data_IF_339236914781
#
_entry.id   IF_339236914781
#
_cell.length_a   1.000
_cell.length_b   1.000
_cell.length_c   1.000
_cell.angle_alpha   90.00
_cell.angle_beta   90.00
_cell.angle_gamma   90.00
#
_symmetry.space_group_name_H-M   'P 1'
#
loop_
_entity.id
_entity.type
_entity.pdbx_description
1 polymer ?
#
# COMPACT_ATOMS: atom_id res chain seq x y z
N UNK A 1 7.84 -25.43 17.88
CA UNK A 1 8.25 -23.97 18.43
C UNK A 1 8.53 -23.59 19.46
N UNK A 2 9.23 -22.94 20.30
CA UNK A 2 8.90 -22.14 21.32
C UNK A 2 8.03 -20.92 21.74
N UNK A 3 7.18 -20.33 23.09
CA UNK A 3 6.32 -19.48 23.23
C UNK A 3 6.97 -18.61 22.68
N UNK A 4 8.24 -18.00 22.09
CA UNK A 4 9.26 -16.74 22.22
C UNK A 4 8.77 -16.84 20.40
N UNK A 5 9.12 -17.61 19.76
CA UNK A 5 9.24 -17.64 18.34
C UNK A 5 7.90 -17.63 17.74
N UNK A 6 7.02 -18.03 18.28
CA UNK A 6 5.29 -18.09 18.17
C UNK A 6 5.27 -16.65 18.59
N UNK A 7 5.78 -15.72 19.06
CA UNK A 7 5.16 -14.42 19.95
C UNK A 7 6.02 -13.00 18.93
N UNK A 8 7.52 -13.34 18.08
CA UNK A 8 7.75 -12.93 17.25
C UNK A 8 6.88 -12.95 15.67
N UNK A 9 6.62 -14.39 15.47
CA UNK A 9 5.61 -14.20 14.37
C UNK A 9 4.01 -13.41 14.48
N UNK A 10 3.79 -13.56 15.92
CA UNK A 10 2.69 -12.40 15.71
C UNK A 10 2.84 -11.21 15.97
N UNK A 11 4.01 -10.70 16.48
CA UNK A 11 4.51 -9.41 16.68
C UNK A 11 4.69 -8.66 14.84
N UNK A 12 5.45 -9.85 14.26
CA UNK A 12 5.85 -9.44 12.68
C UNK A 12 4.31 -9.45 11.93
N UNK A 13 3.20 -9.65 12.47
CA UNK A 13 2.12 -10.10 11.56
C UNK A 13 1.02 -8.92 11.80
N UNK A 14 1.44 -8.39 13.05
CA UNK A 14 0.88 -7.39 13.37
C UNK A 14 1.24 -5.72 12.91
N UNK A 15 2.94 -5.79 12.86
CA UNK A 15 3.90 -4.67 12.14
C UNK A 15 3.29 -4.59 10.93
N UNK A 16 2.99 -6.08 9.91
CA UNK A 16 2.19 -6.14 8.74
C UNK A 16 1.41 -5.49 8.71
N UNK A 17 0.19 -5.75 9.57
CA UNK A 17 -1.08 -5.25 9.85
C UNK A 17 -0.86 -3.30 9.52
N UNK A 18 -0.15 -2.80 10.64
CA UNK A 18 -0.01 -1.60 10.36
C UNK A 18 0.67 -0.61 9.50
N UNK A 19 1.61 -1.63 8.83
CA UNK A 19 2.33 -1.40 7.57
C UNK A 19 1.28 -1.47 6.67
N UNK A 20 0.96 -2.25 6.33
CA UNK A 20 -0.83 -2.18 5.61
C UNK A 20 -1.64 -1.11 5.17
N UNK A 21 -1.80 -0.95 6.20
CA UNK A 21 -2.69 0.26 6.63
C UNK A 21 -2.30 1.81 6.22
N UNK A 22 -1.27 1.64 7.28
CA UNK A 22 -0.27 2.90 6.77
C UNK A 22 -0.53 3.30 5.38
N UNK A 23 0.46 2.14 4.57
CA UNK A 23 0.39 2.01 3.07
C UNK A 23 -0.40 2.46 2.37
N UNK A 24 -1.67 2.26 2.44
CA UNK A 24 -2.94 2.42 1.66
C UNK A 24 -3.09 3.95 2.16
N UNK A 25 -3.29 4.48 3.16
CA UNK A 25 -3.07 5.80 3.42
C UNK A 25 -2.47 6.52 2.72
N UNK A 26 -1.57 6.31 3.20
CA UNK A 26 -0.46 7.52 2.14
C UNK A 26 -0.77 7.36 0.74
N UNK A 27 -1.21 6.32 0.19
CA UNK A 27 -0.93 6.22 -1.32
C UNK A 27 -1.98 6.35 -1.51
N UNK A 28 -3.42 6.68 -0.87
CA UNK A 28 -4.64 7.32 -1.01
C UNK A 28 -4.57 9.14 -0.95
N UNK A 29 -3.72 9.62 0.81
CA UNK A 29 -3.20 11.06 0.34
C UNK A 29 -2.46 11.55 -0.83
N UNK A 30 -1.60 10.33 -1.25
CA UNK A 30 -1.19 11.30 -2.33
C UNK A 30 -1.35 10.31 -4.12
N UNK A 31 -2.51 9.90 -3.72
CA UNK A 31 -3.50 9.67 -5.04
C UNK A 31 -2.55 8.87 -6.07
N UNK A 32 -1.86 7.67 -5.66
CA UNK A 32 -1.22 7.21 -6.29
C UNK A 32 -1.28 6.08 -6.55
N UNK A 33 -2.37 5.35 -6.10
CA UNK A 33 -3.06 3.65 -7.14
C UNK A 33 -4.00 4.45 -7.95
N UNK A 34 -3.96 2.62 -8.27
CA UNK A 34 -5.06 2.68 -10.02
C UNK A 34 -6.22 3.12 -10.18
N UNK A 35 -6.81 3.48 -9.18
CA UNK A 35 -7.72 4.71 -9.46
C UNK A 35 -7.44 5.96 -9.53
N UNK A 36 -6.59 5.70 -8.00
CA UNK A 36 -5.87 7.54 -7.89
C UNK A 36 -5.53 8.24 -9.12
N UNK A 37 -4.85 7.06 -9.96
CA UNK A 37 -4.02 7.87 -11.29
C UNK A 37 -4.97 8.46 -12.25
N UNK A 38 -5.83 8.26 -11.74
CA UNK A 38 -7.31 8.87 -12.77
C UNK A 38 -7.20 10.25 -12.35
N UNK A 39 -6.61 10.83 -11.21
CA UNK A 39 -6.92 12.33 -10.65
C UNK A 39 -6.25 13.17 -11.73
N UNK A 40 -4.79 11.95 -12.18
CA UNK A 40 -3.59 12.62 -13.34
C UNK A 40 -4.64 13.26 -14.81
N UNK A 41 -5.24 12.73 -15.01
CA UNK A 41 -6.39 12.91 -16.06
C UNK A 41 -7.39 13.43 -16.28
N UNK A 42 -7.80 14.25 -14.90
CA UNK A 42 -8.99 14.53 -14.01
C UNK A 42 -9.28 16.31 -15.00
N UNK A 43 -8.12 17.23 -14.72
CA UNK A 43 -7.54 18.27 -15.10
C UNK A 43 -8.20 18.24 -17.13
N UNK A 44 -7.49 17.76 -17.38
CA UNK A 44 -7.41 17.15 -18.74
C UNK A 44 -8.85 16.83 -19.55
N UNK A 45 -9.95 16.55 -18.77
CA UNK A 45 -11.21 16.14 -19.10
C UNK A 45 -12.24 17.23 -18.51
N UNK A 46 -11.56 18.40 -18.06
CA UNK A 46 -11.90 19.74 -17.64
C UNK A 46 -12.78 19.88 -16.18
N UNK A 47 -12.02 18.74 -15.43
CA UNK A 47 -12.18 18.58 -13.80
C UNK A 47 -10.86 19.05 -12.95
N UNK A 48 -10.11 20.27 -12.87
CA UNK A 48 -9.32 20.86 -12.33
C UNK A 48 -9.89 20.43 -10.75
N UNK A 49 -8.77 19.89 -9.54
CA UNK A 49 -8.93 19.85 -8.57
C UNK A 49 -8.19 20.12 -7.52
N UNK A 50 -8.49 19.96 -6.08
CA UNK A 50 -7.37 19.91 -5.42
C UNK A 50 -6.96 18.70 -4.13
N UNK A 51 -7.42 17.62 -4.96
CA UNK A 51 -6.29 16.40 -4.90
C UNK A 51 -5.34 16.39 -4.67
N UNK A 52 -3.95 16.30 -4.11
CA UNK A 52 -2.42 15.90 -4.06
C UNK A 52 -2.27 14.80 -5.14
N UNK A 53 -1.92 15.06 -6.78
CA UNK A 53 -1.33 14.17 -7.58
C UNK A 53 0.46 13.88 -7.22
N UNK A 54 0.74 12.80 -6.83
CA UNK A 54 1.87 12.23 -6.54
C UNK A 54 1.41 10.39 -6.82
N UNK A 55 1.87 10.31 -8.20
CA UNK A 55 1.89 9.17 -8.89
C UNK A 55 3.70 8.99 -9.69
N UNK A 56 4.46 9.03 -8.25
CA UNK A 56 5.90 8.64 -8.22
C UNK A 56 6.22 7.34 -9.35
N UNK A 57 5.73 5.94 -9.10
CA UNK A 57 5.69 5.04 -9.90
C UNK A 57 4.37 3.99 -9.23
N UNK A 58 3.80 3.06 -9.81
CA UNK A 58 3.14 2.22 -9.46
C UNK A 58 3.25 2.21 -7.45
N UNK A 59 2.35 1.70 -6.71
CA UNK A 59 2.35 1.51 -5.31
C UNK A 59 3.50 0.39 -5.11
N UNK A 60 4.01 -0.72 -5.88
CA UNK A 60 4.61 -1.97 -5.35
C UNK A 60 6.13 -1.03 -5.65
N UNK A 61 6.40 -1.05 -6.46
CA UNK A 61 7.84 0.03 -6.77
C UNK A 61 8.28 1.16 -6.22
N UNK A 62 7.25 1.51 -5.63
CA UNK A 62 7.32 2.49 -4.92
C UNK A 62 7.90 2.29 -3.67
N UNK A 63 7.20 1.37 -2.58
CA UNK A 63 6.74 1.03 -1.17
C UNK A 63 8.53 0.03 -1.33
N UNK A 64 8.25 -0.50 -2.05
CA UNK A 64 9.92 -1.14 -2.61
C UNK A 64 11.17 -0.41 -2.74
N UNK A 65 11.26 0.67 -2.92
CA UNK A 65 12.02 1.54 -2.84
C UNK A 65 12.29 2.07 -1.38
N UNK A 66 11.29 2.98 -0.74
CA UNK A 66 10.95 3.16 0.45
C UNK A 66 11.65 1.95 1.58
N UNK A 67 11.20 0.71 1.57
CA UNK A 67 11.42 -0.19 2.12
C UNK A 67 13.06 -0.39 2.41
N UNK A 68 13.46 -0.54 1.06
CA UNK A 68 14.82 -1.14 0.77
C UNK A 68 15.69 -0.03 1.23
N UNK A 69 15.45 1.28 1.00
CA UNK A 69 16.37 2.71 1.90
C UNK A 69 15.97 2.58 3.31
N UNK A 70 15.14 2.72 3.75
CA UNK A 70 14.89 2.57 5.13
C UNK A 70 16.36 1.40 5.73
N UNK A 71 16.02 -0.22 5.30
CA UNK A 71 16.55 -1.14 5.54
C UNK A 71 17.68 -1.02 5.08
N UNK A 72 18.56 -0.36 4.03
CA UNK A 72 19.97 0.00 3.96
C UNK A 72 20.38 0.80 5.24
N UNK A 73 19.76 1.91 5.38
CA UNK A 73 20.27 2.62 6.01
C UNK A 73 20.18 2.29 7.39
N UNK A 74 19.50 1.13 8.07
CA UNK A 74 19.15 0.66 9.24
C UNK A 74 20.57 -0.09 9.34
N UNK A 75 21.01 -1.01 8.37
CA UNK A 75 21.61 -2.49 8.09
C UNK A 75 23.16 -1.93 8.64
N UNK A 76 23.39 -0.31 8.00
CA UNK A 76 24.32 0.17 7.84
C UNK A 76 24.69 0.72 9.28
N UNK A 77 24.19 1.86 9.66
CA UNK A 77 23.90 1.75 10.86
C UNK A 77 24.39 1.07 12.06
N UNK A 78 23.52 -0.29 12.17
CA UNK A 78 23.73 -1.48 12.82
C UNK A 78 25.28 -2.14 12.87
N UNK A 79 25.64 -2.43 11.39
CA UNK A 79 26.45 -3.22 10.86
C UNK A 79 28.30 -2.19 11.02
N UNK A 80 28.08 -1.23 10.11
CA UNK A 80 29.35 0.00 10.77
C UNK A 80 29.43 1.11 11.78
N UNK A 81 28.44 0.92 12.59
CA UNK A 81 28.27 1.83 12.94
C UNK A 81 28.00 1.67 14.89
N UNK A 82 27.58 0.58 14.51
CA UNK A 82 27.30 -0.53 15.78
C UNK A 82 26.56 -0.16 17.09
N UNK A 83 25.04 0.82 16.05
CA UNK A 83 24.17 1.67 16.56
C UNK A 83 22.83 0.51 17.30
N UNK A 84 22.38 0.65 18.48
CA UNK A 84 21.13 -0.28 18.44
C UNK A 84 20.17 0.21 17.60
N UNK A 85 19.86 -1.28 17.43
CA UNK A 85 18.84 -1.62 16.34
C UNK A 85 17.54 -0.91 16.45
N UNK A 86 16.88 -0.96 17.30
CA UNK A 86 15.75 0.13 17.56
C UNK A 86 16.08 1.67 16.79
N UNK A 87 17.11 2.05 17.39
CA UNK A 87 17.80 3.80 16.94
C UNK A 87 17.53 3.72 15.10
N UNK A 88 18.68 2.60 15.12
CA UNK A 88 18.94 2.36 13.18
C UNK A 88 17.34 2.23 12.21
N UNK A 89 16.76 1.54 12.97
CA UNK A 89 15.38 1.16 12.50
C UNK A 89 14.12 2.55 12.30
N UNK A 90 14.98 3.56 13.28
CA UNK A 90 14.07 4.90 13.32
C UNK A 90 14.82 5.49 12.53
N UNK A 91 16.06 6.29 12.42
CA UNK A 91 16.43 6.46 11.55
C UNK A 91 16.33 6.17 9.88
N UNK A 92 16.82 4.94 9.89
CA UNK A 92 16.10 4.54 8.33
C UNK A 92 15.04 4.67 7.93
N UNK A 93 13.84 4.65 8.63
CA UNK A 93 12.59 5.09 8.42
C UNK A 93 12.66 6.37 7.88
N UNK A 94 13.27 7.37 8.77
CA UNK A 94 12.82 8.67 8.91
C UNK A 94 14.09 9.47 7.19
N UNK A 95 15.06 8.74 6.94
CA UNK A 95 15.63 8.82 5.74
C UNK A 95 14.39 8.35 4.54
N UNK A 96 13.79 6.87 4.97
CA UNK A 96 13.05 6.79 3.45
C UNK A 96 12.15 8.08 3.60
N UNK A 97 11.50 8.16 4.55
CA UNK A 97 9.64 9.52 4.67
C UNK A 97 10.23 10.64 3.64
N UNK A 98 12.11 10.90 4.56
CA UNK A 98 12.28 12.75 3.57
C UNK A 98 12.59 12.06 2.27
N UNK A 99 12.79 10.75 1.44
CA UNK A 99 12.94 10.57 0.52
C UNK A 99 11.67 10.35 -0.78
N UNK A 100 10.84 9.98 0.12
CA UNK A 100 9.28 9.97 -0.20
C UNK A 100 8.47 11.31 -0.48
N UNK A 101 9.09 12.50 0.69
CA UNK A 101 8.54 14.01 0.50
C UNK A 101 9.40 14.18 -0.48
N UNK A 102 10.05 14.33 -0.92
CA UNK A 102 10.82 15.07 -2.13
C UNK A 102 10.39 14.72 -3.32
N UNK A 103 10.04 13.15 -3.42
CA UNK A 103 9.64 12.84 -4.68
C UNK A 103 8.52 12.91 -4.71
N UNK A 104 7.68 12.91 -4.09
CA UNK A 104 6.07 13.17 -3.45
C UNK A 104 5.94 14.82 -4.03
N UNK A 105 6.38 15.86 -3.24
CA UNK A 105 6.49 17.55 -4.09
C UNK A 105 7.19 17.51 -5.22
N UNK A 106 8.39 16.65 -5.58
CA UNK A 106 8.72 17.16 -7.00
C UNK A 106 7.46 16.42 -7.74
N UNK A 107 6.60 15.46 -7.99
CA UNK A 107 5.80 14.68 -8.62
C UNK A 107 4.53 15.92 -9.11
N UNK A 108 4.05 15.99 -7.57
CA UNK A 108 3.34 17.10 -7.59
C UNK A 108 3.04 18.65 -8.36
N UNK A 109 4.52 19.05 -8.23
CA UNK A 109 4.45 20.35 -8.83
C UNK A 109 4.86 20.01 -10.10
N UNK A 110 5.54 18.91 -10.62
CA UNK A 110 6.03 18.85 -12.02
C UNK A 110 4.47 18.53 -13.05
N UNK A 111 3.74 17.35 -12.35
CA UNK A 111 2.46 17.29 -12.89
C UNK A 111 1.67 18.54 -13.27
N UNK A 112 1.30 18.90 -11.91
CA UNK A 112 0.25 20.50 -11.97
C UNK A 112 0.56 21.80 -12.54
N UNK A 113 2.10 21.96 -12.89
CA UNK A 113 3.00 22.81 -13.64
C UNK A 113 2.91 22.13 -15.14
N UNK A 114 2.88 20.85 -15.65
CA UNK A 114 2.68 20.40 -16.85
C UNK A 114 0.60 20.86 -17.24
N UNK A 115 -0.18 21.02 -16.31
CA UNK A 115 -1.43 20.80 -16.32
C UNK A 115 -2.54 22.47 -16.38
N UNK A 116 -1.02 23.06 -16.44
CA UNK A 116 -1.39 24.77 -16.46
C UNK A 116 -2.11 25.18 -17.71
N UNK A 117 -2.37 24.40 -18.90
CA UNK A 117 -3.20 24.85 -19.68
C UNK A 117 -4.14 24.20 -19.33
N UNK A 118 -4.83 23.35 -18.45
CA UNK A 118 -5.99 22.93 -18.32
C UNK A 118 -6.49 24.00 -17.01
N UNK A 119 -5.79 24.81 -16.64
CA UNK A 119 -6.40 25.61 -15.60
C UNK A 119 -6.27 24.41 -14.36
N UNK A 120 -5.40 24.10 -14.24
CA UNK A 120 -4.79 23.06 -13.05
C UNK A 120 -3.54 23.80 -12.43
N UNK A 121 -3.75 24.38 -11.41
CA UNK A 121 -3.22 25.43 -10.40
C UNK A 121 -2.32 24.41 -9.17
N UNK A 122 -0.81 25.00 -9.26
CA UNK A 122 -0.10 24.36 -7.76
C UNK A 122 -0.78 25.24 -7.07
N UNK A 123 -1.35 23.89 -5.75
CA UNK A 123 -2.41 25.00 -4.24
C UNK A 123 -1.21 24.57 -3.07
N UNK A 124 -0.47 25.60 -2.86
CA UNK A 124 0.17 25.38 -1.70
C UNK A 124 0.00 25.42 -0.69
N UNK A 125 -1.63 25.32 -0.15
CA UNK A 125 -1.64 25.13 1.12
C UNK A 125 -1.80 23.35 0.85
N UNK A 126 -2.41 22.76 -0.05
CA UNK A 126 -2.55 21.46 -0.44
C UNK A 126 -1.42 20.69 -0.08
N UNK A 127 0.19 21.41 -0.68
CA UNK A 127 1.57 20.74 -0.31
C UNK A 127 1.86 20.80 1.04
N UNK A 128 1.40 21.80 1.93
CA UNK A 128 1.66 22.07 3.09
C UNK A 128 0.87 20.95 4.36
N UNK A 129 -0.48 20.87 3.85
CA UNK A 129 -0.97 19.53 4.67
C UNK A 129 -0.89 18.30 4.13
N UNK A 130 -0.91 17.88 3.01
CA UNK A 130 -0.70 16.27 2.52
C UNK A 130 0.44 15.91 2.49
N UNK A 131 1.68 16.83 2.31
CA UNK A 131 3.24 16.19 2.01
C UNK A 131 3.84 15.43 3.74
N UNK A 132 2.97 16.16 5.12
CA UNK A 132 3.42 15.90 5.89
C UNK A 132 2.91 14.26 6.16
N UNK A 133 1.75 14.83 5.76
CA UNK A 133 0.68 13.33 6.38
C UNK A 133 1.17 12.41 5.55
N UNK A 134 1.71 12.24 4.35
CA UNK A 134 2.19 11.76 3.42
C UNK A 134 3.71 10.62 4.10
N UNK A 135 4.33 11.86 4.37
CA UNK A 135 5.71 11.81 5.12
C UNK A 135 5.58 10.08 6.12
N UNK A 136 4.65 10.92 7.07
CA UNK A 136 4.27 9.93 8.45
C UNK A 136 3.74 8.97 8.24
N UNK A 137 3.14 8.39 7.23
CA UNK A 137 2.48 7.11 6.53
C UNK A 137 3.22 6.48 6.08
N UNK A 138 4.57 7.33 5.48
CA UNK A 138 5.21 6.45 4.40
C UNK A 138 6.26 6.09 5.58
N UNK A 139 6.67 6.83 6.60
CA UNK A 139 7.54 6.50 8.20
C UNK A 139 7.39 5.46 8.59
N UNK A 140 6.11 5.16 9.08
CA UNK A 140 5.58 3.74 9.71
C UNK A 140 5.34 2.66 9.02
N UNK A 141 5.11 2.83 7.06
CA UNK A 141 5.44 1.46 6.40
C UNK A 141 6.37 1.14 6.67
N UNK A 142 7.32 1.94 6.62
CA UNK A 142 9.10 2.01 6.41
C UNK A 142 9.89 1.01 7.65
N UNK A 143 9.02 1.74 8.66
CA UNK A 143 9.69 1.20 9.90
C UNK A 143 8.96 -0.05 10.18
N UNK A 144 7.99 -0.20 9.96
CA UNK A 144 7.18 -1.29 10.23
C UNK A 144 8.11 -2.69 9.43
N UNK A 145 8.07 -2.44 8.23
CA UNK A 145 8.80 -3.35 7.14
C UNK A 145 10.24 -3.37 7.25
N UNK A 146 11.11 -2.37 7.62
CA UNK A 146 12.52 -2.82 8.37
C UNK A 146 12.27 -3.47 9.69
N UNK A 147 11.44 -3.42 10.53
CA UNK A 147 11.81 -4.35 11.42
C UNK A 147 11.31 -5.50 11.41
N UNK A 148 10.39 -5.58 10.51
CA UNK A 148 9.89 -7.25 10.07
C UNK A 148 11.38 -7.91 9.49
N UNK A 149 11.69 -6.98 8.83
CA UNK A 149 13.21 -7.66 7.99
C UNK A 149 14.38 -7.87 8.77
N UNK A 150 14.59 -7.27 9.93
CA UNK A 150 15.11 -7.38 11.09
C UNK A 150 15.31 -8.59 11.85
N UNK A 151 14.20 -8.77 11.82
CA UNK A 151 13.44 -9.95 13.15
C UNK A 151 13.33 -11.33 12.05
N UNK A 152 13.08 -10.97 10.55
CA UNK A 152 13.09 -12.21 9.98
C UNK A 152 15.30 -12.75 9.82
N UNK A 153 16.04 -11.54 9.66
CA UNK A 153 17.39 -11.57 9.58
C UNK A 153 18.23 -12.57 10.75
N UNK A 154 17.64 -11.78 11.87
CA UNK A 154 18.42 -11.43 13.63
C UNK A 154 17.84 -12.03 14.33
N UNK A 155 16.46 -12.48 14.36
CA UNK A 155 15.96 -12.60 15.47
C UNK A 155 15.03 -14.29 15.52
N UNK A 156 15.04 -14.70 14.33
CA UNK A 156 14.29 -15.95 14.39
C UNK A 156 15.38 -16.84 14.66
N UNK A 157 14.22 -18.28 14.87
CA UNK A 157 15.36 -18.98 15.15
C UNK A 157 15.84 -19.85 13.65
N UNK A 158 15.42 -19.51 12.86
CA UNK A 158 16.12 -19.91 11.38
C UNK A 158 15.91 -19.00 11.15
N UNK A 159 17.38 -18.16 10.91
CA UNK A 159 17.56 -16.87 10.24
C UNK A 159 16.95 -17.07 8.93
N UNK A 160 16.52 -15.38 8.17
CA UNK A 160 16.14 -15.84 6.54
C UNK A 160 17.76 -15.58 5.38
N UNK A 161 17.98 -16.63 4.77
CA UNK A 161 18.99 -16.58 3.95
C UNK A 161 19.66 -14.87 3.40
N UNK A 162 18.43 -14.34 3.36
CA UNK A 162 19.08 -12.92 2.62
C UNK A 162 19.03 -11.94 3.55
N UNK A 163 20.27 -11.22 3.02
CA UNK A 163 20.31 -9.73 3.33
C UNK A 163 18.79 -9.01 4.16
N UNK A 164 19.07 -8.18 5.32
CA UNK A 164 17.83 -6.88 5.57
C UNK A 164 17.63 -6.56 4.55
N UNK A 165 18.34 -5.29 3.71
CA UNK A 165 17.79 -4.85 2.66
C UNK A 165 16.97 -5.11 1.50
N UNK A 166 17.15 -6.68 0.62
CA UNK A 166 16.46 -7.80 0.33
C UNK A 166 14.97 -7.93 0.79
N UNK A 167 15.00 -8.54 1.81
CA UNK A 167 13.85 -8.71 2.70
C UNK A 167 12.85 -7.68 2.50
N UNK A 168 13.50 -6.46 2.86
CA UNK A 168 12.56 -5.39 2.97
C UNK A 168 12.14 -5.00 1.53
N UNK A 169 13.01 -4.84 0.51
CA UNK A 169 12.37 -4.93 -1.23
C UNK A 169 11.33 -5.52 -1.27
N UNK A 170 11.55 -6.94 -0.92
CA UNK A 170 10.19 -7.55 -1.31
C UNK A 170 8.88 -7.75 -0.45
N UNK A 171 9.28 -7.53 0.68
CA UNK A 171 7.71 -6.93 1.68
C UNK A 171 7.37 -5.51 1.18
N UNK A 172 8.38 -4.55 0.77
CA UNK A 172 8.19 -3.82 0.42
C UNK A 172 7.21 -3.51 -1.06
N UNK A 173 7.66 -4.48 -1.65
CA UNK A 173 6.48 -4.88 -2.80
C UNK A 173 5.16 -5.52 -2.94
N UNK A 174 5.69 -6.60 -1.64
CA UNK A 174 4.55 -6.99 -1.19
C UNK A 174 3.62 -6.48 -0.58
N UNK A 175 3.25 -4.97 -0.06
CA UNK A 175 2.71 -4.49 0.82
C UNK A 175 2.08 -3.15 -0.33
N UNK A 176 2.93 -2.34 -1.20
CA UNK A 176 2.40 -1.72 -2.47
C UNK A 176 1.38 -3.09 -3.13
N UNK A 177 1.39 -4.13 -3.56
CA UNK A 177 0.56 -4.66 -4.05
C UNK A 177 -0.22 -5.27 -3.66
N UNK A 178 -0.65 -5.13 -2.34
CA UNK A 178 -1.79 -5.37 -1.46
C UNK A 178 -2.72 -4.22 -1.12
N UNK A 179 -1.65 -3.28 -0.90
CA UNK A 179 -2.74 -1.81 -1.12
C UNK A 179 -3.52 -1.66 -2.45
N UNK A 180 -2.77 -1.78 -3.39
CA UNK A 180 -3.28 -1.44 -4.66
C UNK A 180 -4.94 -2.67 -4.92
N UNK A 181 -4.58 -3.84 -4.43
CA UNK A 181 -5.66 -4.89 -4.16
C UNK A 181 -6.94 -4.95 -3.78
N UNK A 182 -6.44 -4.06 -2.48
CA UNK A 182 -7.38 -4.31 -1.44
C UNK A 182 -8.09 -2.77 -0.97
N UNK A 183 -7.31 -2.05 -1.13
CA UNK A 183 -7.72 -0.77 -0.83
C UNK A 183 -8.13 0.86 -2.00
N UNK A 184 -7.81 0.27 -3.05
CA UNK A 184 -8.06 1.14 -3.62
C UNK A 184 -9.10 0.84 -3.90
N UNK A 185 -10.26 0.18 -3.56
CA UNK A 185 -11.62 0.11 -4.04
C UNK A 185 -12.25 1.00 -2.89
N UNK A 186 -11.42 1.25 -2.02
CA UNK A 186 -12.67 2.14 -1.01
C UNK A 186 -12.40 3.63 -1.30
N UNK A 187 -11.12 3.85 -1.97
CA UNK A 187 -10.22 5.45 -2.59
C UNK A 187 -11.10 5.56 -3.89
N UNK A 188 -11.24 4.77 -4.89
CA UNK A 188 -10.97 5.02 -6.02
C UNK A 188 -13.00 4.44 -6.22
N UNK A 189 -13.31 3.71 -5.32
CA UNK A 189 -14.58 3.15 -6.35
C UNK A 189 -15.71 3.83 -5.40
N UNK A 190 -15.25 4.37 -3.53
CA UNK A 190 -16.28 4.85 -3.15
C UNK A 190 -16.34 6.46 -2.78
N UNK A 191 -15.04 6.91 -3.20
CA UNK A 191 -14.46 8.04 -2.92
C UNK A 191 -14.15 9.06 -4.12
N UNK A 192 -13.36 8.45 -4.58
CA UNK A 192 -13.03 9.52 -5.64
C UNK A 192 -14.19 9.28 -7.02
N UNK A 193 -15.08 7.97 -7.19
CA UNK A 193 -16.03 8.45 -8.35
C UNK A 193 -17.56 7.78 -7.46
N UNK A 194 -17.94 8.81 -6.60
CA UNK A 194 -19.01 8.68 -5.99
C UNK A 194 -20.02 8.77 -6.96
N UNK A 195 -19.89 9.76 -7.66
CA UNK A 195 -21.44 9.54 -8.80
C UNK A 195 -21.56 7.73 -9.50
N UNK A 196 -21.04 6.87 -9.58
CA UNK A 196 -21.07 5.84 -10.03
C UNK A 196 -21.52 4.92 -9.05
N UNK A 197 -22.43 3.48 -9.76
CA UNK A 197 -22.29 2.52 -8.53
C UNK A 197 -21.20 2.11 -7.98
N UNK A 198 -21.14 1.22 -6.19
CA UNK A 198 -20.60 1.09 -5.75
C UNK A 198 -20.46 -0.26 -6.08
N UNK A 199 -18.68 -0.52 -5.73
CA UNK A 199 -18.14 -1.77 -6.97
C UNK A 199 -18.39 -1.65 -8.33
N UNK A 200 -18.99 -0.83 -9.12
CA UNK A 200 -18.76 -0.79 -10.63
C UNK A 200 -17.33 -0.64 -11.01
N UNK A 201 -16.71 -1.36 -12.12
CA UNK A 201 -15.57 -1.33 -12.87
C UNK A 201 -15.94 0.23 -13.52
N UNK A 202 -15.00 1.25 -13.29
CA UNK A 202 -15.02 2.20 -13.90
C UNK A 202 -13.92 1.88 -15.59
N UNK A 203 -14.94 2.45 -16.64
CA UNK A 203 -14.86 1.89 -17.74
C UNK A 203 -13.87 3.53 -18.13
N UNK A 204 -12.57 3.00 -18.93
CA UNK A 204 -11.70 4.07 -19.33
C UNK A 204 -12.36 5.57 -19.84
N UNK A 205 -13.46 5.55 -20.89
CA UNK A 205 -14.08 6.69 -21.01
C UNK A 205 -14.29 7.57 -19.57
N UNK A 206 -14.80 6.93 -18.36
CA UNK A 206 -15.25 7.80 -17.40
C UNK A 206 -13.69 8.45 -16.64
N UNK A 207 -12.26 7.94 -16.90
CA UNK A 207 -11.38 8.45 -16.71
C UNK A 207 -11.20 9.99 -15.70
N UNK A 208 -10.65 10.19 -15.20
CA UNK A 208 -10.66 11.81 -14.30
C UNK A 208 -12.07 12.53 -14.46
N UNK A 209 -13.37 11.79 -14.23
CA UNK A 209 -14.64 12.32 -13.82
C UNK A 209 -14.57 11.90 -12.77
N UNK A 210 -14.04 12.38 -11.91
CA UNK A 210 -13.51 12.56 -10.10
C UNK A 210 -14.71 13.64 -10.07
N UNK A 211 -15.00 13.10 -8.42
CA UNK A 211 -15.96 13.54 -7.36
C UNK A 211 -15.21 15.05 -6.55
N UNK A 212 -15.76 16.46 -7.45
CA UNK A 212 -14.42 17.37 -6.65
C UNK A 212 -15.03 18.17 -5.58
N UNK A 213 -16.34 17.97 -4.97
CA UNK A 213 -17.35 18.01 -3.99
C UNK A 213 -17.36 17.54 -2.81
N UNK A 214 -17.12 17.79 -1.36
CA UNK A 214 -17.43 17.11 -0.67
C UNK A 214 -18.99 17.59 0.21
N UNK A 215 -18.93 16.86 1.36
CA UNK A 215 -20.13 17.35 2.48
C UNK A 215 -19.71 18.78 2.57
N UNK A 216 -19.11 19.44 2.88
CA UNK A 216 -18.43 20.92 3.46
C UNK A 216 -17.88 21.85 2.35
N UNK A 217 -17.65 21.42 1.06
CA UNK A 217 -16.65 22.19 0.50
C UNK A 217 -15.87 21.62 -0.78
N UNK A 218 -15.07 22.21 -1.35
CA UNK A 218 -13.76 21.28 -2.24
C UNK A 218 -13.52 20.15 -1.61
N UNK A 219 -13.68 19.31 -2.12
CA UNK A 219 -12.80 17.90 -1.44
C UNK A 219 -11.34 17.95 -1.73
N UNK A 220 -10.22 17.65 -1.07
CA UNK A 220 -9.05 17.41 -1.27
C UNK A 220 -8.59 15.73 -0.88
N UNK A 221 -7.19 15.67 -0.75
CA UNK A 221 -6.54 14.29 -0.29
C UNK A 221 -6.51 13.74 1.13
N UNK A 222 -7.39 14.56 1.68
CA UNK A 222 -7.42 14.11 3.30
C UNK A 222 -8.52 13.99 3.99
N UNK A 223 -9.69 14.65 2.90
CA UNK A 223 -10.74 14.28 3.22
C UNK A 223 -11.43 12.57 2.47
N UNK A 224 -10.46 11.96 1.67
CA UNK A 224 -10.53 10.94 1.11
C UNK A 224 -9.49 9.91 1.96
N UNK A 225 -8.55 10.95 2.65
CA UNK A 225 -7.61 9.68 3.67
C UNK A 225 -8.63 9.47 4.54
N UNK A 226 -9.19 10.28 5.42
CA UNK A 226 -10.16 10.00 6.41
C UNK A 226 -11.45 8.99 6.31
N UNK A 227 -11.74 9.05 4.97
CA UNK A 227 -12.61 7.99 4.97
C UNK A 227 -12.00 6.56 4.88
N UNK A 228 -11.00 6.53 3.93
CA UNK A 228 -10.39 5.16 3.54
C UNK A 228 -9.49 4.28 5.52
N UNK A 229 -9.17 5.40 6.09
CA UNK A 229 -8.90 4.62 7.26
C UNK A 229 -9.84 4.28 8.15
N UNK A 230 -11.12 4.54 7.75
CA UNK A 230 -11.82 3.94 8.36
C UNK A 230 -12.77 2.29 7.86
N UNK A 231 -11.87 2.36 6.46
CA UNK A 231 -12.08 1.28 5.66
C UNK A 231 -11.20 0.49 4.90
N UNK A 232 -10.38 1.31 3.51
CA UNK A 232 -9.48 0.70 3.10
C UNK A 232 -8.08 0.42 3.54
N UNK A 233 -7.57 1.25 4.72
CA UNK A 233 -6.83 0.75 5.86
C UNK A 233 -6.74 -0.10 6.37
N UNK A 234 -7.95 -0.54 7.12
CA UNK A 234 -8.21 -1.65 8.14
C UNK A 234 -8.21 -2.76 6.59
N UNK A 235 -8.89 -3.00 5.79
CA UNK A 235 -8.70 -3.98 4.85
C UNK A 235 -7.61 -4.28 4.02
N UNK A 236 -6.09 -3.69 3.92
CA UNK A 236 -5.37 -3.69 3.30
C UNK A 236 -4.56 -3.82 4.54
N UNK A 237 -4.41 -3.32 5.82
CA UNK A 237 -3.44 -3.89 6.88
C UNK A 237 -4.40 -5.54 7.10
N UNK A 238 -5.14 -5.84 7.05
CA UNK A 238 -5.38 -7.23 7.22
C UNK A 238 -4.80 -8.34 6.52
N UNK A 239 -5.44 -7.93 5.15
CA UNK A 239 -4.52 -8.46 4.04
C UNK A 239 -2.95 -8.63 4.02
N UNK A 240 -2.31 -7.60 4.32
CA UNK A 240 -1.07 -7.78 4.39
C UNK A 240 -0.46 -8.49 5.75
N UNK A 241 -0.98 -8.41 6.87
CA UNK A 241 -0.90 -8.91 8.41
C UNK A 241 -1.15 -10.14 7.63
N UNK A 242 -2.21 -10.46 7.60
CA UNK A 242 -2.70 -12.28 7.11
C UNK A 242 -1.40 -13.23 6.17
N UNK A 243 -0.88 -12.58 5.39
CA UNK A 243 0.15 -12.90 4.36
C UNK A 243 1.37 -12.83 4.94
N UNK A 244 1.55 -12.06 5.71
CA UNK A 244 2.89 -12.06 6.32
C UNK A 244 2.68 -13.38 8.06
N UNK A 245 1.63 -13.55 8.23
CA UNK A 245 1.32 -14.11 9.56
C UNK A 245 1.80 -15.57 8.97
N UNK A 246 0.78 -16.03 7.71
CA UNK A 246 0.56 -17.46 7.31
C UNK A 246 1.90 -17.54 6.11
N UNK A 247 2.57 -16.66 5.90
CA UNK A 247 3.67 -16.91 4.92
C UNK A 247 4.82 -17.47 6.35
N UNK A 248 4.62 -16.74 7.09
CA UNK A 248 6.29 -17.02 8.28
C UNK A 248 5.38 -18.58 9.23
N UNK A 249 4.64 -18.79 8.98
CA UNK A 249 4.35 -20.00 9.78
C UNK A 249 4.75 -21.29 9.06
N UNK A 250 4.99 -21.10 7.42
CA UNK A 250 5.83 -22.46 6.56
C UNK A 250 7.22 -22.61 6.93
N UNK A 251 8.16 -21.45 7.64
CA UNK A 251 9.39 -21.19 7.94
C UNK A 251 9.29 -21.71 9.40
N UNK A 252 8.50 -21.55 10.38
CA UNK A 252 8.11 -21.60 11.62
C UNK A 252 7.91 -22.89 11.79
N UNK A 253 7.12 -23.34 11.46
CA UNK A 253 6.83 -25.08 12.00
C UNK A 253 7.56 -26.12 11.09
N UNK A 254 8.44 -26.17 9.45
CA UNK A 254 9.31 -26.30 9.26
C UNK A 254 10.36 -25.46 8.60
N UNK A 255 11.58 -26.82 8.99
CA UNK A 255 12.99 -26.01 8.96
C UNK A 255 12.96 -26.07 7.44
N UNK A 256 13.53 -24.92 6.88
CA UNK A 256 13.46 -24.64 5.52
C UNK A 256 14.60 -25.58 4.43
N UNK A 257 15.89 -25.63 5.74
CA UNK A 257 16.98 -26.37 5.12
C UNK A 257 16.98 -28.13 5.18
N UNK A 258 16.32 -28.55 6.34
CA UNK A 258 15.72 -30.07 6.28
C UNK A 258 14.48 -30.38 6.10
N UNK A 259 13.86 -29.74 6.34
CA UNK A 259 12.44 -29.79 5.77
C UNK A 259 11.48 -29.15 4.62
N UNK A 260 12.32 -28.96 3.74
CA UNK A 260 12.26 -28.02 2.76
C UNK A 260 10.78 -28.58 1.61
N UNK A 261 10.44 -29.80 1.75
CA UNK A 261 9.53 -30.85 0.90
C UNK A 261 8.14 -30.14 1.46
N UNK A 262 8.26 -30.01 2.98
CA UNK A 262 6.62 -29.80 4.09
C UNK A 262 6.59 -28.56 4.14
N UNK A 263 7.83 -27.58 3.98
CA UNK A 263 7.45 -26.30 4.08
C UNK A 263 6.57 -25.55 2.43
N UNK A 264 7.51 -26.47 1.62
CA UNK A 264 6.47 -26.13 0.45
C UNK A 264 5.20 -26.64 0.45
N UNK A 265 5.06 -27.85 0.87
CA UNK A 265 3.69 -28.60 0.66
C UNK A 265 2.53 -27.58 1.89
N UNK A 266 3.22 -27.21 2.65
CA UNK A 266 2.55 -26.28 3.72
C UNK A 266 1.82 -24.65 2.52
N UNK A 267 2.81 -24.06 1.67
CA UNK A 267 2.56 -22.90 0.83
C UNK A 267 1.61 -23.44 -0.02
N UNK A 268 1.96 -24.46 -0.89
CA UNK A 268 0.94 -25.10 -1.71
C UNK A 268 -0.53 -25.44 -1.07
N UNK A 269 -0.58 -25.50 0.47
CA UNK A 269 -2.06 -26.15 1.07
C UNK A 269 -2.72 -24.37 0.99
N UNK A 270 -1.93 -23.88 1.63
CA UNK A 270 -2.59 -23.02 2.09
C UNK A 270 -2.95 -21.48 0.55
N UNK A 271 -2.54 -21.29 -0.82
CA UNK A 271 -2.41 -21.18 -1.85
C UNK A 271 -3.80 -22.09 -2.44
N UNK A 272 -4.04 -22.97 -2.04
CA UNK A 272 -5.22 -24.03 -1.95
C UNK A 272 -6.33 -23.66 -1.90
N UNK A 273 -5.91 -23.84 -0.27
CA UNK A 273 -7.36 -23.07 0.22
C UNK A 273 -7.42 -21.95 0.39
N UNK A 274 -7.33 -21.05 -0.34
CA UNK A 274 -7.60 -19.67 -0.53
C UNK A 274 -8.16 -19.59 -2.27
N UNK A 275 -7.67 -20.10 -3.12
CA UNK A 275 -8.35 -20.44 -4.22
C UNK A 275 -9.85 -21.29 -4.55
N UNK A 276 -9.82 -21.97 -3.44
CA UNK A 276 -11.16 -22.61 -3.32
C UNK A 276 -12.36 -21.33 -2.69
N UNK A 277 -12.03 -20.88 -1.58
CA UNK A 277 -11.94 -19.95 -0.78
C UNK A 277 -12.71 -18.85 -1.85
N UNK A 278 -11.70 -18.06 -2.39
CA UNK A 278 -12.17 -17.04 -3.34
C UNK A 278 -13.51 -17.76 -4.61
N UNK A 279 -13.11 -19.37 -5.12
CA UNK A 279 -14.12 -19.28 -5.83
C UNK A 279 -15.70 -20.05 -5.33
N UNK A 280 -15.47 -19.87 -3.73
CA UNK A 280 -16.97 -19.93 -3.49
C UNK A 280 -17.86 -18.69 -3.21
N UNK A 281 -16.88 -17.60 -2.58
CA UNK A 281 -17.29 -16.78 -2.33
C UNK A 281 -17.62 -15.78 -3.67
N UNK A 282 -17.03 -16.09 -4.55
CA UNK A 282 -17.16 -15.13 -6.12
C UNK A 282 -18.24 -16.10 -6.06
N UNK A 283 -18.53 -17.34 -6.82
CA UNK A 283 -20.33 -17.61 -6.91
C UNK A 283 -21.25 -17.66 -6.02
N UNK A 284 -20.60 -17.75 -4.78
CA UNK A 284 -21.93 -16.79 -3.67
C UNK A 284 -22.58 -15.20 -4.18
N UNK A 285 -21.33 -14.43 -4.17
CA UNK A 285 -21.81 -13.38 -4.51
C UNK A 285 -22.76 -13.15 -6.19
N UNK A 286 -22.28 -13.90 -6.88
CA UNK A 286 -22.49 -13.89 -8.28
C UNK A 286 -23.92 -14.43 -7.93
N UNK A 287 -24.74 -15.40 -7.50
CA UNK A 287 -25.85 -15.86 -7.46
C UNK A 287 -26.75 -14.81 -6.15
N UNK A 288 -26.11 -14.38 -5.62
CA UNK A 288 -27.12 -13.11 -4.10
C UNK A 288 -27.49 -12.06 -5.06
N UNK A 289 -26.09 -11.01 -5.99
CA UNK A 289 -26.18 -9.81 -6.65
C UNK A 289 -26.34 -10.10 -8.28
N UNK A 290 -26.04 -11.11 -8.48
CA UNK A 290 -26.28 -11.24 -10.20
C UNK A 290 -25.22 -11.54 -11.05
N UNK A 291 -25.02 -11.44 -12.33
CA UNK A 291 -23.78 -11.75 -12.84
C UNK A 291 -23.35 -9.89 -12.98
N UNK A 292 -21.89 -10.16 -13.32
CA UNK A 292 -21.48 -8.50 -13.47
C UNK A 292 -22.15 -8.37 -14.58
N UNK A 293 -22.55 -7.14 -14.96
CA UNK A 293 -22.89 -6.13 -15.71
C UNK A 293 -22.07 -6.08 -17.12
N UNK A 294 -22.84 -6.85 -17.82
CA UNK A 294 -22.26 -7.03 -19.23
C UNK A 294 -22.28 -5.66 -20.16
N UNK A 295 -21.22 -4.76 -20.42
CA UNK A 295 -20.88 -4.07 -21.52
C UNK A 295 -21.21 -4.16 -22.60
N UNK A 296 -22.63 -4.10 -22.71
CA UNK A 296 -23.46 -4.47 -24.02
C UNK A 296 -23.00 -2.75 -24.75
N UNK A 297 -22.63 -2.67 -25.33
CA UNK A 297 -21.59 -1.57 -25.81
C UNK A 297 -22.97 0.08 -25.85
N UNK A 298 -23.66 0.05 -25.54
CA UNK A 298 -24.64 1.10 -25.68
C UNK A 298 -24.31 2.39 -24.98
N UNK A 299 -23.43 3.07 -25.23
CA UNK A 299 -23.87 4.36 -24.21
C UNK A 299 -24.52 5.48 -25.15
N UNK A 300 -26.14 5.84 -25.08
CA UNK A 300 -26.50 6.91 -25.59
C UNK A 300 -25.72 8.63 -25.15
N UNK A 301 -25.16 8.97 -26.08
CA UNK A 301 -24.27 10.51 -25.98
C UNK A 301 -25.01 11.11 -25.14
#
# INVERSE_FOLDING_TARGET
MDAFSMGLVAAMGALATVAGASEDIESDIGSQSNPNSQVQLAAQVGNPHRIYNKAISGEPPANALWAATAAIVAYTLITAFQMPALLALVAGASVAAMFNAVFSMSSYFGRNASQARFNQWIYLDIVRYTTPSIMAHAWITSFCIATISYIMVYMLPTPHPFPMPIIALIWGLAVGAIGSSVGDIHYGGEREFQNRQFGCGLNTMLSGQIVRKAEAGLRNSIDNAWFCTKFGGPATGMGFGLTVFLDNWRTAVFDPVTQASYAIAMGLFFIIVMVIYNNYIEKSLRRKYGPYPEYKGDVAA
#
